data_IF_325897013490
#
_entry.id   IF_325897013490
#
_cell.length_a   1.000
_cell.length_b   1.000
_cell.length_c   1.000
_cell.angle_alpha   90.00
_cell.angle_beta   90.00
_cell.angle_gamma   90.00
#
_symmetry.space_group_name_H-M   'P 1'
#
loop_
_entity.id
_entity.type
_entity.pdbx_description
1 polymer ?
#
# COMPACT_ATOMS: atom_id res chain seq x y z
N UNK A 1 -8.87 -9.29 -19.60
CA UNK A 1 -7.68 -9.01 -19.29
C UNK A 1 -7.26 -9.37 -19.00
N UNK A 2 -7.42 -9.91 -19.02
CA UNK A 2 -6.38 -9.66 -19.00
C UNK A 2 -5.37 -9.56 -18.36
N UNK A 3 -4.46 -9.85 -18.33
CA UNK A 3 -3.09 -9.59 -17.80
C UNK A 3 -2.29 -8.07 -18.41
N UNK A 4 -3.57 -7.02 -17.98
CA UNK A 4 -2.98 -6.03 -18.32
C UNK A 4 -1.94 -5.82 -16.85
N UNK A 5 -1.17 -4.98 -16.69
CA UNK A 5 -0.09 -4.34 -15.75
C UNK A 5 -0.83 -3.44 -15.18
N UNK A 6 -1.28 -3.14 -13.75
CA UNK A 6 -1.19 -1.82 -13.53
C UNK A 6 -0.14 -0.75 -13.59
N UNK A 7 -0.48 0.31 -13.73
CA UNK A 7 0.75 1.51 -13.96
C UNK A 7 0.76 2.07 -12.56
N UNK A 8 2.39 2.08 -12.04
CA UNK A 8 2.44 2.97 -11.34
C UNK A 8 2.96 3.72 -11.52
N UNK A 9 2.67 4.63 -10.98
CA UNK A 9 3.23 6.76 -11.21
C UNK A 9 4.04 6.84 -9.84
N UNK A 10 4.86 7.81 -9.83
CA UNK A 10 5.46 8.48 -9.09
C UNK A 10 5.21 10.32 -8.84
N UNK A 11 4.83 10.91 -7.84
CA UNK A 11 4.16 11.74 -7.41
C UNK A 11 5.45 13.10 -6.43
N UNK A 12 6.64 13.34 -7.69
CA UNK A 12 7.98 13.68 -7.20
C UNK A 12 7.56 14.84 -6.18
N UNK A 13 6.40 15.46 -5.96
CA UNK A 13 6.15 16.54 -4.80
C UNK A 13 6.07 16.10 -3.39
N UNK A 14 5.37 15.13 -3.39
CA UNK A 14 4.80 14.51 -2.38
C UNK A 14 5.89 12.94 -1.77
N UNK A 15 7.02 12.84 -2.58
CA UNK A 15 7.29 11.42 -2.75
C UNK A 15 6.50 10.51 -2.45
N UNK A 16 5.88 10.05 -3.17
CA UNK A 16 4.70 9.29 -3.00
C UNK A 16 4.94 8.51 -4.68
N UNK A 17 4.65 6.82 -4.29
CA UNK A 17 4.41 5.96 -5.26
C UNK A 17 3.11 5.85 -5.33
N UNK A 18 2.18 5.41 -6.56
CA UNK A 18 0.92 4.95 -6.21
C UNK A 18 0.42 4.48 -7.75
N UNK A 19 -0.94 3.97 -7.32
CA UNK A 19 -1.67 2.91 -8.32
C UNK A 19 -3.24 3.68 -8.42
N UNK A 20 -3.78 4.72 -9.43
CA UNK A 20 -5.17 4.83 -9.62
C UNK A 20 -5.99 4.07 -10.19
N UNK A 21 -6.91 3.21 -9.55
CA UNK A 21 -7.62 2.82 -10.90
C UNK A 21 -9.38 2.84 -10.64
N UNK A 22 -9.90 2.68 -11.47
CA UNK A 22 -10.98 2.93 -11.59
C UNK A 22 -11.97 1.72 -11.30
N UNK A 23 -13.14 1.95 -10.37
CA UNK A 23 -14.18 0.89 -10.17
C UNK A 23 -15.89 1.84 -9.68
N UNK A 24 -16.29 0.97 -10.95
CA UNK A 24 -17.63 1.70 -10.95
C UNK A 24 -18.03 3.50 -11.30
N UNK A 25 -17.86 3.60 -10.32
CA UNK A 25 -18.17 5.33 -9.80
C UNK A 25 -17.32 6.05 -9.20
N UNK A 26 -16.45 5.32 -8.33
CA UNK A 26 -15.34 5.47 -8.04
C UNK A 26 -14.25 5.53 -8.23
N UNK A 27 -13.09 5.98 -7.96
CA UNK A 27 -11.70 5.98 -8.09
C UNK A 27 -10.76 5.33 -7.10
N UNK A 28 -10.28 4.44 -6.92
CA UNK A 28 -8.99 4.40 -5.74
C UNK A 28 -7.59 4.68 -6.21
N UNK A 29 -6.83 4.72 -5.37
CA UNK A 29 -5.76 5.85 -5.19
C UNK A 29 -5.14 5.03 -3.84
N UNK A 30 -3.90 3.98 -4.41
CA UNK A 30 -3.26 3.46 -3.27
C UNK A 30 -2.22 3.87 -3.47
N UNK A 31 -1.57 4.48 -1.74
CA UNK A 31 0.16 5.33 -2.30
C UNK A 31 0.94 4.67 -1.23
N UNK A 32 2.19 4.47 -1.75
CA UNK A 32 3.29 4.29 -0.75
C UNK A 32 4.01 5.62 -1.04
N UNK A 33 3.95 6.64 0.33
CA UNK A 33 4.94 7.43 0.63
C UNK A 33 6.01 7.17 1.51
N UNK A 34 6.74 7.98 0.62
CA UNK A 34 8.35 7.97 1.16
C UNK A 34 8.33 8.62 2.51
N UNK A 35 8.42 8.07 3.69
CA UNK A 35 7.49 8.93 5.13
C UNK A 35 9.61 8.64 5.81
N UNK A 36 10.41 8.47 5.75
CA UNK A 36 11.51 8.26 6.55
C UNK A 36 12.22 7.65 5.54
N UNK A 37 13.69 7.79 6.00
CA UNK A 37 14.92 7.90 5.00
C UNK A 37 16.34 7.58 6.22
N UNK A 38 16.75 6.69 6.36
CA UNK A 38 17.88 7.15 7.36
C UNK A 38 19.55 6.06 5.84
N UNK A 39 19.92 6.19 7.27
CA UNK A 39 21.77 5.94 6.17
C UNK A 39 21.16 4.24 5.46
N UNK A 40 20.45 3.32 5.69
CA UNK A 40 20.70 2.45 5.38
C UNK A 40 18.99 1.91 5.14
N UNK A 41 17.85 2.37 5.38
CA UNK A 41 16.81 2.38 5.27
C UNK A 41 15.87 2.82 5.02
N UNK A 42 14.85 2.62 4.18
CA UNK A 42 13.59 3.58 3.74
C UNK A 42 12.23 2.95 4.05
N UNK A 43 12.03 3.90 4.75
CA UNK A 43 10.11 3.75 5.13
C UNK A 43 9.22 4.17 4.47
N UNK A 44 8.27 3.23 3.98
CA UNK A 44 6.82 3.34 3.24
C UNK A 44 5.60 3.17 4.21
N UNK A 45 5.04 4.56 3.82
CA UNK A 45 3.77 3.98 4.48
C UNK A 45 3.08 4.33 3.53
N UNK A 46 1.70 3.49 4.21
CA UNK A 46 0.73 2.77 3.05
C UNK A 46 -0.57 3.67 2.69
N UNK A 47 -1.14 4.49 2.14
CA UNK A 47 -2.77 4.12 2.70
C UNK A 47 -3.49 4.62 1.13
N UNK A 48 -4.42 4.32 1.82
CA UNK A 48 -5.85 4.73 0.57
C UNK A 48 -6.79 5.40 0.57
N UNK A 49 -6.73 6.01 -0.50
CA UNK A 49 -8.10 7.09 -0.59
C UNK A 49 -9.27 6.21 -1.80
N UNK A 50 -10.78 6.78 -1.77
CA UNK A 50 -11.52 6.83 -2.09
C UNK A 50 -12.07 8.03 -3.17
N UNK A 51 -12.00 8.57 -4.13
CA UNK A 51 -12.59 9.78 -4.50
C UNK A 51 -14.28 9.04 -5.54
N UNK A 52 -14.98 10.08 -5.52
CA UNK A 52 -16.39 9.72 -6.12
C UNK A 52 -16.26 10.08 -7.62
N UNK A 53 -17.02 9.84 -8.24
CA UNK A 53 -17.31 10.11 -9.60
C UNK A 53 -17.14 11.86 -10.18
N UNK A 54 -16.66 12.51 -9.11
CA UNK A 54 -16.69 14.07 -9.01
C UNK A 54 -15.15 14.31 -8.43
N UNK A 55 -14.38 13.47 -8.42
CA UNK A 55 -12.90 13.41 -7.73
C UNK A 55 -13.14 13.49 -6.31
N UNK A 56 -14.56 13.84 -5.58
CA UNK A 56 -14.11 14.68 -4.24
C UNK A 56 -13.31 13.31 -3.75
N UNK A 57 -13.13 13.37 -2.21
CA UNK A 57 -12.70 12.39 -1.31
C UNK A 57 -13.62 11.74 -0.78
N UNK A 58 -14.49 10.70 -1.15
CA UNK A 58 -15.20 9.93 0.00
C UNK A 58 -14.73 9.78 1.04
N UNK A 59 -13.53 8.71 1.04
CA UNK A 59 -12.86 8.28 2.04
C UNK A 59 -11.65 7.92 1.99
N UNK A 60 -10.84 8.44 3.24
CA UNK A 60 -8.86 7.71 3.11
C UNK A 60 -8.78 6.74 3.71
N UNK A 61 -7.73 6.73 3.30
CA UNK A 61 -7.07 5.32 4.19
C UNK A 61 -7.73 4.72 5.17
N UNK A 62 -7.84 5.27 6.26
CA UNK A 62 -8.53 4.68 7.84
C UNK A 62 -9.77 4.80 7.52
N UNK A 63 -10.58 5.23 6.38
CA UNK A 63 -11.82 4.90 6.80
C UNK A 63 -12.36 4.46 5.23
N UNK A 64 -11.68 3.67 4.58
CA UNK A 64 -12.16 2.84 3.94
C UNK A 64 -12.55 1.72 4.62
N UNK A 65 -14.14 1.52 4.09
CA UNK A 65 -14.67 -0.24 4.41
C UNK A 65 -14.98 -0.76 3.68
N UNK A 66 -14.01 -1.05 2.73
CA UNK A 66 -14.46 -2.12 1.72
C UNK A 66 -15.74 -2.35 1.38
N UNK A 67 -16.60 -1.26 1.37
CA UNK A 67 -18.11 -1.38 1.25
C UNK A 67 -18.80 -0.49 -0.28
N UNK A 68 -17.43 0.38 -1.06
CA UNK A 68 -18.01 1.20 -1.82
C UNK A 68 -19.02 0.58 -2.95
N UNK A 69 -19.23 0.49 -3.97
CA UNK A 69 -20.08 0.01 -4.84
C UNK A 69 -19.97 -1.63 -5.00
N UNK A 70 -18.72 -1.53 -5.06
CA UNK A 70 -18.04 -3.37 -5.43
C UNK A 70 -17.23 -3.61 -4.45
N UNK A 71 -17.72 -3.81 -3.20
CA UNK A 71 -16.36 -3.83 -2.10
C UNK A 71 -15.86 -5.29 -2.60
N UNK A 72 -15.89 -6.33 -2.92
CA UNK A 72 -14.99 -7.46 -3.64
C UNK A 72 -14.09 -7.21 -4.77
N UNK A 73 -14.42 -6.53 -5.56
CA UNK A 73 -13.73 -5.77 -6.83
C UNK A 73 -12.63 -5.09 -6.42
N UNK A 74 -13.18 -3.78 -4.92
CA UNK A 74 -11.90 -2.73 -4.34
C UNK A 74 -10.84 -4.13 -3.79
N UNK A 75 -11.42 -4.54 -3.07
CA UNK A 75 -10.23 -5.85 -2.77
C UNK A 75 -9.16 -6.41 -3.29
N UNK A 76 -10.09 -7.07 -4.42
CA UNK A 76 -9.31 -7.82 -5.36
C UNK A 76 -7.82 -6.66 -5.80
N UNK A 77 -8.56 -5.45 -6.27
CA UNK A 77 -7.55 -4.56 -7.06
C UNK A 77 -7.13 -3.70 -6.26
N UNK A 78 -7.11 -3.60 -4.55
CA UNK A 78 -6.05 -3.13 -3.09
C UNK A 78 -5.00 -4.33 -3.85
N UNK A 79 -5.51 -5.73 -3.53
CA UNK A 79 -4.59 -6.55 -3.52
C UNK A 79 -3.30 -6.63 -4.48
N UNK A 80 -3.69 -6.55 -6.02
CA UNK A 80 -3.32 -6.05 -6.94
C UNK A 80 -2.26 -4.96 -6.81
N UNK A 81 -2.65 -4.01 -6.82
CA UNK A 81 -2.27 -2.49 -6.27
C UNK A 81 -0.73 -2.60 -5.57
N UNK A 82 -0.75 -3.05 -4.53
CA UNK A 82 -0.23 -3.47 -3.55
C UNK A 82 1.04 -4.39 -3.75
N UNK A 83 0.90 -5.39 -4.37
CA UNK A 83 1.55 -5.93 -5.05
C UNK A 83 2.85 -5.48 -6.05
N UNK A 84 1.88 -4.83 -6.87
CA UNK A 84 2.61 -3.64 -7.92
C UNK A 84 3.52 -2.68 -7.15
N UNK A 85 3.20 -2.24 -5.90
CA UNK A 85 3.45 -1.00 -5.66
C UNK A 85 5.36 -1.17 -4.91
N UNK A 86 4.80 -3.06 -4.31
CA UNK A 86 5.74 -3.44 -3.47
C UNK A 86 7.08 -3.75 -4.35
N UNK A 87 6.10 -4.28 -5.80
CA UNK A 87 7.56 -4.32 -6.56
C UNK A 87 8.29 -3.45 -7.30
N UNK A 88 7.82 -2.11 -7.30
CA UNK A 88 8.19 -1.28 -7.87
C UNK A 88 9.29 -0.35 -7.01
N UNK A 89 9.10 -0.53 -5.88
CA UNK A 89 9.57 0.35 -4.60
C UNK A 89 11.13 -0.55 -3.96
N UNK A 90 10.44 -2.29 -3.92
CA UNK A 90 11.60 -2.88 -4.37
C UNK A 90 12.80 -2.90 -5.47
N UNK A 91 11.94 -2.73 -6.55
CA UNK A 91 12.92 -2.59 -7.96
C UNK A 91 13.94 -0.66 -7.71
N UNK A 92 13.23 -0.56 -7.14
CA UNK A 92 13.93 0.97 -7.28
C UNK A 92 15.19 0.98 -6.12
N UNK A 93 15.13 0.53 -4.75
CA UNK A 93 15.73 0.95 -3.66
C UNK A 93 16.25 -0.43 -3.24
N UNK A 94 15.78 -1.28 -3.41
CA UNK A 94 16.36 -2.73 -2.55
C UNK A 94 17.36 -3.16 -3.01
N UNK A 95 18.39 -3.28 -3.92
CA UNK A 95 19.63 -3.11 -4.34
C UNK A 95 20.51 -2.42 -3.30
N UNK A 96 19.95 -1.77 -2.62
CA UNK A 96 20.48 -0.57 -1.98
C UNK A 96 20.48 -0.63 -0.41
N UNK A 97 19.42 -0.52 -0.16
CA UNK A 97 18.78 -0.40 1.04
C UNK A 97 17.39 -1.52 1.88
N UNK A 98 17.46 -1.83 2.88
CA UNK A 98 16.38 -2.21 3.58
C UNK A 98 15.16 -1.17 3.17
N UNK A 99 13.97 -1.70 3.02
CA UNK A 99 13.13 -1.37 2.97
C UNK A 99 11.80 -1.70 3.91
N UNK A 100 11.20 -0.75 4.44
CA UNK A 100 10.10 -1.14 5.58
C UNK A 100 8.44 -0.62 4.88
N UNK A 101 7.91 -1.48 4.92
CA UNK A 101 6.52 -1.17 4.46
C UNK A 101 5.49 -1.01 5.67
N UNK A 102 4.77 -0.36 5.50
CA UNK A 102 4.17 -0.20 6.98
C UNK A 102 2.56 0.53 6.56
N UNK A 103 1.42 0.28 7.39
CA UNK A 103 0.01 0.60 7.29
C UNK A 103 0.09 0.73 8.85
N UNK A 104 -1.04 1.84 9.21
CA UNK A 104 -1.35 2.12 10.67
C UNK A 104 -3.15 1.68 10.37
N UNK A 105 -3.65 2.30 11.39
CA UNK A 105 -5.60 1.65 11.06
C UNK A 105 -6.26 2.79 12.11
N UNK A 106 -6.95 2.90 12.09
CA UNK A 106 -8.05 4.01 12.96
C UNK A 106 -8.77 2.82 13.98
N UNK A 107 -9.22 2.11 13.75
CA UNK A 107 -9.92 0.94 14.30
C UNK A 107 -9.55 -0.75 14.14
N UNK A 108 -9.90 -1.44 15.36
CA UNK A 108 -9.71 -2.81 15.28
C UNK A 108 -10.26 -3.22 14.09
N UNK A 109 -11.13 -3.14 13.73
CA UNK A 109 -11.84 -3.82 12.35
C UNK A 109 -11.32 -3.61 11.41
N UNK A 110 -10.81 -2.58 11.05
CA UNK A 110 -9.84 -2.30 10.05
C UNK A 110 -8.26 -3.08 9.98
N UNK A 111 -7.96 -2.97 11.13
CA UNK A 111 -6.36 -3.30 11.69
C UNK A 111 -6.51 -5.09 11.62
N UNK A 112 -7.71 -5.95 11.75
CA UNK A 112 -8.81 -7.09 10.94
C UNK A 112 -8.27 -7.61 9.98
N UNK A 113 -8.88 -6.92 9.46
CA UNK A 113 -9.25 -6.75 8.28
C UNK A 113 -7.88 -6.57 6.84
N UNK A 114 -6.92 -5.76 7.69
CA UNK A 114 -5.90 -5.66 6.71
C UNK A 114 -4.65 -6.53 7.02
N UNK A 115 -4.37 -6.89 8.42
CA UNK A 115 -3.90 -7.89 9.09
C UNK A 115 -4.08 -9.30 8.21
N UNK A 116 -5.42 -10.05 8.63
CA UNK A 116 -5.79 -10.79 7.46
C UNK A 116 -4.79 -11.46 6.55
N UNK A 117 -4.78 -9.83 4.95
CA UNK A 117 -3.81 -10.20 4.33
C UNK A 117 -2.70 -10.51 4.31
N UNK A 118 -2.02 -9.26 5.09
CA UNK A 118 -1.06 -9.19 4.89
C UNK A 118 -0.09 -9.48 5.91
N UNK A 119 -0.89 -10.93 6.84
CA UNK A 119 0.16 -11.48 7.09
C UNK A 119 0.69 -12.61 6.27
N UNK A 120 -0.12 -13.04 5.23
CA UNK A 120 -0.05 -14.58 4.68
C UNK A 120 1.18 -13.63 3.98
N UNK A 121 1.54 -12.34 3.64
CA UNK A 121 2.77 -11.96 3.17
C UNK A 121 3.90 -11.58 4.22
N UNK A 122 4.43 -12.14 5.68
CA UNK A 122 4.83 -11.82 6.18
C UNK A 122 5.04 -10.61 6.83
N UNK A 123 4.13 -9.68 6.66
CA UNK A 123 3.66 -8.66 7.73
C UNK A 123 3.37 -8.90 9.35
N UNK A 124 3.76 -8.25 10.28
CA UNK A 124 3.11 -8.56 11.47
C UNK A 124 2.92 -7.15 12.49
N UNK A 125 2.34 -7.19 13.31
CA UNK A 125 2.48 -6.23 14.30
C UNK A 125 3.39 -5.59 14.60
N UNK A 126 3.58 -4.42 14.54
CA UNK A 126 5.17 -3.86 15.21
C UNK A 126 4.80 -2.10 15.74
N UNK A 127 5.76 -1.02 15.92
CA UNK A 127 5.39 0.04 16.09
C UNK A 127 6.45 0.48 15.24
N UNK A 128 6.58 2.17 14.85
CA UNK A 128 7.51 2.24 14.03
C UNK A 128 6.90 3.95 14.55
N UNK A 129 7.86 4.82 15.49
CA UNK A 129 8.02 6.39 15.91
C UNK A 129 6.91 5.88 16.91
N UNK A 130 6.86 5.12 17.37
CA UNK A 130 6.02 4.72 18.81
C UNK A 130 4.58 4.70 18.43
N UNK A 131 4.23 4.65 17.12
CA UNK A 131 2.92 4.14 16.46
C UNK A 131 2.63 2.78 15.86
N UNK A 132 1.14 1.76 16.78
CA UNK A 132 1.21 0.59 16.40
C UNK A 132 0.94 0.78 14.72
N UNK A 133 1.51 -0.48 14.43
CA UNK A 133 1.58 -0.41 12.70
C UNK A 133 1.17 -1.75 12.70
N UNK A 134 1.14 -2.34 11.39
CA UNK A 134 1.75 -3.45 10.42
C UNK A 134 2.56 -3.86 9.94
N UNK A 135 3.82 -4.08 9.68
CA UNK A 135 5.03 -3.55 8.97
C UNK A 135 5.58 -5.00 8.53
N UNK A 136 6.37 -4.80 7.50
CA UNK A 136 7.24 -5.72 7.07
C UNK A 136 9.02 -5.40 6.54
N UNK A 137 9.63 -5.41 7.15
CA UNK A 137 11.02 -5.29 6.85
C UNK A 137 11.86 -6.42 5.74
N UNK A 138 12.19 -5.58 3.93
CA UNK A 138 12.70 -6.23 2.87
C UNK A 138 14.28 -5.95 3.35
N UNK A 139 14.85 -7.00 2.94
CA UNK A 139 16.14 -6.54 3.56
C UNK A 139 17.01 -6.30 2.34
N UNK A 140 17.76 -5.49 2.47
CA UNK A 140 18.91 -5.32 1.17
C UNK A 140 19.05 -6.39 0.40
N UNK A 141 18.86 -6.26 -1.23
CA UNK A 141 19.61 -7.28 -2.09
C UNK A 141 18.30 -8.43 -2.30
N UNK A 142 17.25 -7.75 -1.45
CA UNK A 142 16.06 -9.75 -1.62
C UNK A 142 16.10 -9.74 -3.52
N UNK A 143 16.23 -11.47 -3.61
CA UNK A 143 16.17 -11.54 -4.68
C UNK A 143 15.18 -12.00 -5.59
N UNK A 144 14.23 -12.69 -4.20
CA UNK A 144 12.73 -13.04 -4.44
C UNK A 144 12.04 -12.31 -4.13
N UNK A 145 10.60 -12.30 -5.44
CA UNK A 145 10.12 -11.49 -4.82
C UNK A 145 8.72 -12.27 -4.81
N UNK A 146 8.55 -13.60 -4.76
CA UNK A 146 7.21 -14.65 -4.56
C UNK A 146 6.85 -14.43 -3.10
N UNK A 147 7.76 -13.90 -2.41
CA UNK A 147 6.98 -13.36 -0.77
C UNK A 147 6.62 -12.28 -0.50
N UNK A 148 5.73 -11.57 -1.51
CA UNK A 148 5.39 -10.51 -1.92
C UNK A 148 3.90 -10.22 -1.56
#
# INVERSE_FOLDING_TARGET
MRGEKMVVQYDRENDEYFVKERIGNQTLKLVFQMHDWNADTIFFNVYLTLYNKRNQIESNEAEVKMTGENPLQTFFVVRKAFKYLVWKVLDEYNWKYDLIIYCTWLDNRRRDAYYKYLSTKGYRYGRIDGEKCIFKRYKKGMESYEQI
#
